data_IF_941969707739
#
_entry.id   IF_941969707739
#
_cell.length_a   1.000
_cell.length_b   1.000
_cell.length_c   1.000
_cell.angle_alpha   90.00
_cell.angle_beta   90.00
_cell.angle_gamma   90.00
#
_symmetry.space_group_name_H-M   'P 1'
#
loop_
_entity.id
_entity.type
_entity.pdbx_description
1 polymer ?
#
# COMPACT_ATOMS: atom_id res chain seq x y z
N UNK A 1 -0.14 4.89 -5.94
CA UNK A 1 0.24 4.76 -4.74
C UNK A 1 1.68 4.20 -4.86
N UNK A 2 2.11 2.93 -4.80
CA UNK A 2 3.51 2.52 -4.74
C UNK A 2 4.68 2.97 -5.70
N UNK A 3 3.61 3.37 -6.86
CA UNK A 3 4.90 3.90 -7.73
C UNK A 3 5.48 5.12 -7.26
N UNK A 4 4.66 6.28 -6.63
CA UNK A 4 4.91 7.17 -5.68
C UNK A 4 5.58 7.29 -4.68
N UNK A 5 5.44 6.14 -4.04
CA UNK A 5 6.42 5.76 -2.99
C UNK A 5 7.70 5.58 -3.25
N UNK A 6 7.68 5.03 -3.93
CA UNK A 6 9.41 4.32 -4.85
C UNK A 6 10.02 5.39 -5.80
N UNK A 7 9.12 6.39 -6.38
CA UNK A 7 9.79 7.86 -7.04
C UNK A 7 9.46 8.87 -5.66
N UNK A 8 9.65 8.53 -4.40
CA UNK A 8 9.65 9.61 -3.02
C UNK A 8 8.61 10.56 -3.73
N UNK A 9 7.33 10.47 -4.12
CA UNK A 9 6.81 11.52 -4.36
C UNK A 9 4.99 11.19 -4.33
N UNK A 10 5.42 10.76 -2.69
CA UNK A 10 3.93 10.13 -1.74
C UNK A 10 2.58 11.62 -1.91
N UNK A 11 3.41 12.88 -2.27
CA UNK A 11 2.03 14.20 -1.75
C UNK A 11 1.58 13.95 -3.32
N UNK A 12 1.92 13.45 -4.28
CA UNK A 12 1.40 13.45 -5.47
C UNK A 12 0.36 12.76 -5.70
N UNK A 13 -0.23 11.90 -4.50
CA UNK A 13 -1.20 10.98 -4.07
C UNK A 13 -2.11 11.70 -3.53
N UNK A 14 -2.41 12.72 -3.15
CA UNK A 14 -2.83 13.39 -2.02
C UNK A 14 -4.26 13.85 -2.83
N UNK A 15 -5.01 13.73 -2.10
CA UNK A 15 -6.59 14.52 -3.07
C UNK A 15 -7.00 15.68 -3.76
N UNK A 16 -6.50 16.38 -4.83
CA UNK A 16 -6.34 17.54 -5.57
C UNK A 16 -7.51 18.47 -4.54
N UNK A 17 -8.30 17.93 -3.98
CA UNK A 17 -9.70 18.47 -3.64
C UNK A 17 -8.65 19.16 -2.42
N UNK A 18 -7.65 18.78 -2.13
CA UNK A 18 -7.51 19.82 -0.44
C UNK A 18 -6.14 20.66 -1.01
N UNK A 19 -6.32 21.39 -1.84
CA UNK A 19 -5.56 21.96 -2.34
C UNK A 19 -4.66 22.95 -2.11
N UNK A 20 -3.04 21.75 -1.52
CA UNK A 20 -2.28 21.76 -1.30
C UNK A 20 -2.52 21.94 0.26
N UNK A 21 -3.55 22.50 0.93
CA UNK A 21 -3.88 22.61 2.73
C UNK A 21 -4.26 21.36 3.58
N UNK A 22 -2.51 20.92 2.88
CA UNK A 22 -1.93 19.84 4.72
C UNK A 22 -0.76 19.97 4.51
N UNK A 23 -0.29 19.40 5.79
CA UNK A 23 1.42 19.47 6.26
C UNK A 23 1.96 18.17 5.04
N UNK A 24 2.65 18.56 4.07
CA UNK A 24 3.80 17.54 3.76
C UNK A 24 4.20 16.76 4.62
N UNK A 25 4.40 16.35 5.12
CA UNK A 25 5.15 15.44 6.22
C UNK A 25 4.31 14.89 6.47
N UNK A 26 3.08 15.13 7.23
CA UNK A 26 1.60 14.06 7.53
C UNK A 26 1.49 13.50 6.34
N UNK A 27 1.33 13.98 5.42
CA UNK A 27 0.33 13.26 4.33
C UNK A 27 1.63 12.11 4.06
N UNK A 28 3.15 12.41 3.57
CA UNK A 28 3.76 11.24 3.39
C UNK A 28 3.86 10.38 4.74
N UNK A 29 3.37 10.40 6.02
CA UNK A 29 3.52 9.52 6.92
C UNK A 29 2.71 8.56 7.08
N UNK A 30 1.37 9.57 7.25
CA UNK A 30 -0.28 8.70 6.71
C UNK A 30 -0.24 7.84 5.63
N UNK A 31 0.47 8.03 4.24
CA UNK A 31 0.29 7.27 3.49
C UNK A 31 1.33 5.64 3.40
N UNK A 32 2.47 6.26 4.34
CA UNK A 32 3.20 5.52 4.79
C UNK A 32 3.24 4.30 5.59
N UNK A 33 2.18 4.81 6.43
CA UNK A 33 1.39 3.80 7.13
C UNK A 33 0.01 2.91 6.53
N UNK A 34 -0.41 3.47 5.39
CA UNK A 34 -1.50 3.09 4.98
C UNK A 34 -0.95 2.14 3.94
N UNK A 35 0.32 2.14 3.23
CA UNK A 35 1.33 1.07 2.61
C UNK A 35 1.48 -0.01 3.90
N UNK A 36 1.83 -0.07 4.89
CA UNK A 36 1.84 -1.17 6.27
C UNK A 36 0.79 -1.66 6.13
N UNK A 37 -0.44 -0.97 6.06
CA UNK A 37 -1.28 -1.68 6.74
C UNK A 37 -2.06 -2.70 5.26
N UNK A 38 -1.76 -2.47 4.28
CA UNK A 38 -2.38 -2.95 3.02
C UNK A 38 -1.08 -3.74 2.50
N UNK A 39 -0.07 -4.21 3.48
CA UNK A 39 0.45 -5.37 3.04
C UNK A 39 0.05 -6.66 2.56
N UNK A 40 0.61 -7.20 1.62
CA UNK A 40 0.31 -8.67 0.61
C UNK A 40 -0.30 -9.56 1.87
N UNK A 41 0.80 -10.33 2.78
CA UNK A 41 0.80 -11.15 3.81
C UNK A 41 0.54 -10.28 5.20
N UNK A 42 -0.39 -10.96 5.28
CA UNK A 42 -1.27 -10.62 6.75
C UNK A 42 -0.02 -9.99 7.95
N UNK A 43 1.14 -11.26 8.03
CA UNK A 43 1.73 -11.30 8.86
C UNK A 43 2.73 -9.59 9.05
N UNK A 44 3.08 -8.92 7.82
CA UNK A 44 3.58 -8.03 7.82
C UNK A 44 2.96 -6.46 8.11
N UNK A 45 1.27 -6.61 8.16
CA UNK A 45 0.21 -5.74 8.52
C UNK A 45 0.82 -5.10 10.06
N UNK A 46 1.35 -4.29 10.54
CA UNK A 46 1.22 -3.58 11.73
C UNK A 46 -0.37 -4.06 12.93
N UNK A 47 -0.51 -3.99 14.02
CA UNK A 47 -1.01 -3.84 14.89
C UNK A 47 -2.00 -2.47 14.72
N UNK A 48 -3.08 -2.70 15.36
CA UNK A 48 -3.55 -1.42 15.04
C UNK A 48 -3.59 -0.26 16.30
N UNK A 49 -3.15 -1.06 17.31
CA UNK A 49 -2.29 -0.35 18.71
C UNK A 49 -0.81 0.28 17.96
N UNK A 50 -0.14 -0.38 17.25
CA UNK A 50 0.88 0.37 16.50
C UNK A 50 0.69 1.27 15.28
N UNK A 51 -0.09 1.24 14.67
CA UNK A 51 -0.66 1.74 13.52
C UNK A 51 -1.26 3.46 14.10
N UNK A 52 -1.96 3.19 15.77
CA UNK A 52 -2.36 4.67 16.24
C UNK A 52 -1.44 5.07 16.58
N UNK A 53 -0.36 4.85 17.58
CA UNK A 53 1.26 4.97 17.73
C UNK A 53 2.06 5.98 16.51
N UNK A 54 1.92 5.20 15.38
CA UNK A 54 2.32 5.69 14.54
C UNK A 54 1.49 7.07 13.84
N UNK A 55 0.47 7.02 13.86
CA UNK A 55 -0.11 8.44 13.43
C UNK A 55 -0.39 9.06 14.75
N UNK A 56 -0.18 9.08 15.83
CA UNK A 56 -0.28 10.05 16.94
C UNK A 56 1.68 10.91 17.19
N UNK A 57 2.25 9.52 17.30
CA UNK A 57 3.35 10.20 17.14
C UNK A 57 4.18 10.45 16.02
N UNK A 58 4.90 11.47 15.84
CA UNK A 58 5.74 12.00 14.43
C UNK A 58 6.78 11.45 14.49
N UNK A 59 7.40 11.07 15.65
CA UNK A 59 9.03 10.43 15.65
C UNK A 59 9.08 9.38 15.85
N UNK A 60 7.56 8.63 15.52
CA UNK A 60 7.48 6.92 15.58
C UNK A 60 8.41 6.20 14.08
N UNK A 61 9.46 5.88 14.76
CA UNK A 61 9.99 5.12 12.87
C UNK A 61 9.15 4.25 12.24
N UNK A 62 8.99 4.44 11.54
CA UNK A 62 8.03 3.53 10.51
C UNK A 62 9.37 2.88 9.42
N UNK A 63 8.81 1.52 9.44
CA UNK A 63 9.11 0.38 8.60
C UNK A 63 9.10 0.28 7.20
N UNK A 64 10.28 0.24 6.00
CA UNK A 64 9.66 0.46 4.52
C UNK A 64 8.33 -0.80 4.47
N UNK A 65 7.63 -0.61 3.88
CA UNK A 65 6.76 -1.49 3.13
C UNK A 65 7.44 -1.75 1.63
N UNK A 66 6.36 -3.49 1.93
CA UNK A 66 7.12 -4.09 0.67
C UNK A 66 6.33 -3.79 -0.41
N UNK A 67 7.32 -4.47 -1.82
CA UNK A 67 6.20 -4.73 -3.13
C UNK A 67 5.10 -5.23 -3.30
N UNK A 68 4.05 -4.70 -3.32
CA UNK A 68 3.11 -5.69 -3.79
C UNK A 68 3.06 -6.64 -4.73
N UNK A 69 2.65 -7.89 -4.69
CA UNK A 69 3.37 -9.15 -5.32
C UNK A 69 2.59 -9.42 -7.01
N UNK A 70 1.79 -8.29 -7.15
CA UNK A 70 0.97 -8.19 -8.76
C UNK A 70 1.84 -6.88 -9.37
N UNK A 71 2.72 -6.32 -9.16
CA UNK A 71 4.01 -5.48 -9.33
C UNK A 71 4.97 -6.02 -9.85
N UNK A 72 4.86 -7.45 -9.87
CA UNK A 72 6.48 -8.50 -10.81
C UNK A 72 6.21 -8.14 -12.29
N UNK A 73 6.94 -7.47 -13.10
CA UNK A 73 7.32 -7.06 -14.41
C UNK A 73 7.48 -8.06 -15.06
N UNK A 74 7.93 -9.27 -14.61
CA UNK A 74 8.10 -10.26 -15.31
C UNK A 74 6.53 -11.21 -15.51
N UNK A 75 5.30 -10.77 -15.39
CA UNK A 75 4.43 -12.04 -15.07
C UNK A 75 3.00 -11.66 -15.83
N UNK A 76 3.48 -10.60 -16.77
CA UNK A 76 3.00 -9.44 -17.93
C UNK A 76 3.05 -10.05 -19.51
N UNK A 77 4.29 -11.51 -19.43
CA UNK A 77 4.35 -12.54 -20.38
C UNK A 77 3.53 -14.15 -19.85
N UNK A 78 2.73 -14.12 -18.81
CA UNK A 78 1.66 -15.53 -18.69
C UNK A 78 0.47 -15.34 -18.91
N UNK A 79 0.20 -15.61 -20.17
CA UNK A 79 -1.05 -15.85 -20.58
C UNK A 79 -1.59 -16.67 -19.62
N UNK A 80 -2.02 -16.28 -18.50
CA UNK A 80 -3.26 -16.43 -17.20
C UNK A 80 -4.35 -17.35 -18.88
N UNK A 81 -4.14 -18.89 -18.42
CA UNK A 81 -5.15 -19.37 -19.27
C UNK A 81 -6.39 -19.37 -18.20
N UNK A 82 -7.35 -18.37 -18.73
CA UNK A 82 -8.03 -18.47 -17.88
C UNK A 82 -9.31 -19.53 -17.63
N UNK A 83 -9.54 -20.36 -16.52
CA UNK A 83 -10.19 -21.35 -16.48
C UNK A 83 -12.03 -21.22 -15.95
N UNK A 84 -12.44 -21.35 -17.20
CA UNK A 84 -13.99 -21.21 -17.12
C UNK A 84 -14.63 -21.41 -16.34
N UNK A 85 -15.69 -20.64 -15.34
CA UNK A 85 -16.28 -21.30 -14.60
C UNK A 85 -17.31 -22.08 -14.38
N UNK A 86 -16.64 -23.24 -14.95
CA UNK A 86 -17.88 -24.29 -15.18
C UNK A 86 -17.52 -25.11 -14.23
N UNK A 87 -16.40 -25.25 -13.11
CA UNK A 87 -15.82 -26.73 -12.46
C UNK A 87 -16.20 -26.77 -10.74
N UNK A 88 -17.60 -25.41 -10.34
CA UNK A 88 -17.49 -25.49 -9.10
C UNK A 88 -19.29 -26.30 -9.18
N UNK A 89 -19.16 -27.75 -9.79
CA UNK A 89 -20.06 -28.71 -8.94
C UNK A 89 -19.34 -30.07 -9.48
N UNK A 90 -18.52 -30.48 -8.63
CA UNK A 90 -19.34 -32.09 -8.43
C UNK A 90 -17.99 -32.63 -6.70
N UNK A 91 -19.35 -32.89 -5.67
CA UNK A 91 -19.15 -33.78 -4.91
C UNK A 91 -18.37 -33.05 -3.84
#
# INVERSE_FOLDING_TARGET
>A
VWNFYVSNKLTECVDPKLSGNFPEQDAVHVLKVGLLCCQASAELRPPISMVVKMLTDRNCTISSPTQPPFLNSNVINQEIPFLPANELHQE
#
